data_IF_914046317477
#
_entry.id   IF_914046317477
#
_cell.length_a   1.000
_cell.length_b   1.000
_cell.length_c   1.000
_cell.angle_alpha   90.00
_cell.angle_beta   90.00
_cell.angle_gamma   90.00
#
_symmetry.space_group_name_H-M   'P 1'
#
loop_
_entity.id
_entity.type
_entity.pdbx_description
1 polymer ?
#
# COMPACT_ATOMS: atom_id res chain seq x y z
N UNK A 1 19.57 -12.37 7.12
CA UNK A 1 20.32 -12.56 5.38
C UNK A 1 21.20 -13.51 5.31
N UNK A 2 22.34 -13.91 6.02
CA UNK A 2 23.02 -15.13 6.21
C UNK A 2 22.61 -16.09 6.36
N UNK A 3 21.39 -16.14 7.22
CA UNK A 3 20.65 -16.92 8.21
C UNK A 3 19.91 -18.08 7.24
N UNK A 4 19.16 -17.30 6.17
CA UNK A 4 18.48 -17.34 5.30
C UNK A 4 19.09 -18.05 3.95
N UNK A 5 20.33 -17.38 3.28
CA UNK A 5 20.90 -17.58 2.01
C UNK A 5 21.48 -18.93 2.84
N UNK A 6 22.38 -19.32 3.98
CA UNK A 6 23.24 -20.65 3.86
C UNK A 6 22.15 -21.57 4.56
N UNK A 7 20.89 -21.48 5.26
CA UNK A 7 20.68 -22.10 6.01
C UNK A 7 19.05 -23.00 5.52
N UNK A 8 19.21 -22.03 4.52
CA UNK A 8 17.50 -22.58 3.60
C UNK A 8 17.32 -22.14 1.85
N UNK A 9 17.98 -22.78 1.62
CA UNK A 9 18.05 -22.51 0.11
C UNK A 9 16.55 -22.53 -0.47
N UNK A 10 16.06 -23.25 -0.02
CA UNK A 10 14.16 -23.36 -0.59
C UNK A 10 13.67 -22.23 -0.32
N UNK A 11 13.72 -21.64 1.03
CA UNK A 11 12.89 -20.27 1.07
C UNK A 11 12.99 -19.38 0.09
N UNK A 12 14.24 -18.89 -0.29
CA UNK A 12 15.02 -18.26 -0.53
C UNK A 12 14.66 -18.58 -2.74
N UNK A 13 14.53 -19.42 -2.59
CA UNK A 13 13.65 -20.13 -3.95
C UNK A 13 12.02 -19.18 -4.05
N UNK A 14 11.55 -19.81 -3.11
CA UNK A 14 10.02 -19.57 -3.10
C UNK A 14 9.66 -17.59 -3.18
N UNK A 15 10.60 -17.19 -2.07
CA UNK A 15 10.62 -15.58 -2.41
C UNK A 15 10.35 -15.04 -3.40
N UNK A 16 12.02 -15.90 -4.11
CA UNK A 16 12.02 -15.07 -5.69
C UNK A 16 10.69 -15.66 -6.52
N UNK A 17 10.14 -17.31 -6.52
CA UNK A 17 9.09 -17.28 -6.96
C UNK A 17 7.62 -16.36 -6.88
N UNK A 18 7.91 -16.05 -5.41
CA UNK A 18 6.46 -15.23 -5.15
C UNK A 18 7.00 -13.93 -5.22
N UNK A 19 7.70 -13.05 -5.79
CA UNK A 19 8.25 -12.17 -6.21
C UNK A 19 7.87 -11.83 -8.04
N UNK A 20 8.38 -13.31 -8.32
CA UNK A 20 7.65 -13.32 -9.96
C UNK A 20 6.56 -13.36 -10.19
N UNK A 21 5.76 -14.28 -9.50
CA UNK A 21 4.22 -14.05 -9.72
C UNK A 21 3.84 -12.58 -9.22
N UNK A 22 3.96 -11.83 -8.11
CA UNK A 22 3.49 -11.06 -8.05
C UNK A 22 3.88 -9.57 -8.75
N UNK A 23 5.30 -10.03 -9.64
CA UNK A 23 5.05 -9.26 -11.08
C UNK A 23 4.71 -9.69 -12.39
N UNK A 24 4.76 -10.91 -12.68
CA UNK A 24 4.26 -10.96 -13.68
C UNK A 24 2.57 -11.76 -13.82
N UNK A 25 2.62 -12.73 -12.77
CA UNK A 25 1.06 -13.40 -12.73
C UNK A 25 -0.07 -12.29 -12.93
N UNK A 26 -1.25 -12.16 -13.86
CA UNK A 26 -2.20 -11.64 -13.93
C UNK A 26 -1.98 -10.44 -13.96
N UNK A 27 -0.89 -9.57 -15.00
CA UNK A 27 -0.69 -8.24 -15.12
C UNK A 27 -0.97 -7.57 -13.93
N UNK A 28 -0.26 -8.15 -12.52
CA UNK A 28 -0.33 -7.35 -11.66
C UNK A 28 1.14 -6.31 -11.70
N UNK A 29 2.54 -6.32 -11.78
CA UNK A 29 3.20 -5.79 -11.96
C UNK A 29 4.29 -4.77 -10.99
N UNK A 30 3.20 -5.68 -9.68
CA UNK A 30 3.89 -5.21 -8.31
C UNK A 30 5.12 -5.42 -8.47
N UNK A 31 6.17 -4.88 -8.25
CA UNK A 31 7.81 -4.89 -7.86
C UNK A 31 7.87 -5.13 -6.59
N UNK A 32 8.31 -6.45 -5.95
CA UNK A 32 8.45 -6.27 -4.26
C UNK A 32 9.42 -7.36 -3.95
N UNK A 33 10.37 -6.09 -3.37
CA UNK A 33 11.78 -6.46 -2.52
C UNK A 33 11.90 -7.85 -2.00
N UNK A 34 12.98 -8.56 -1.48
CA UNK A 34 12.87 -9.80 -0.67
C UNK A 34 12.80 -8.97 1.14
N UNK A 35 13.18 -8.24 1.52
CA UNK A 35 13.45 -7.17 2.52
C UNK A 35 11.89 -7.13 2.79
N UNK A 36 11.40 -6.58 2.01
CA UNK A 36 9.34 -6.23 2.11
C UNK A 36 8.97 -7.46 2.36
N UNK A 37 9.33 -8.82 1.94
CA UNK A 37 8.45 -9.73 2.10
C UNK A 37 8.60 -10.43 3.90
N UNK A 38 10.19 -10.34 4.08
CA UNK A 38 10.54 -10.92 5.19
C UNK A 38 10.38 -9.64 6.84
N UNK A 39 9.95 -8.51 6.32
CA UNK A 39 9.08 -7.30 7.44
C UNK A 39 8.01 -8.00 7.15
N UNK A 40 7.01 -8.08 6.32
CA UNK A 40 5.77 -8.68 5.95
C UNK A 40 5.59 -9.71 7.10
N UNK A 41 6.49 -10.83 6.99
CA UNK A 41 6.63 -12.01 7.77
C UNK A 41 6.44 -11.76 9.26
N UNK A 42 7.92 -10.65 9.70
CA UNK A 42 7.60 -10.81 10.76
C UNK A 42 6.70 -10.24 11.76
N UNK A 43 5.99 -8.83 10.88
CA UNK A 43 4.52 -8.29 11.48
C UNK A 43 3.46 -9.79 11.79
N UNK A 44 3.21 -10.56 10.55
CA UNK A 44 2.33 -11.53 10.81
C UNK A 44 2.59 -12.34 11.66
N UNK A 45 3.74 -13.12 12.25
CA UNK A 45 4.27 -13.98 13.41
C UNK A 45 4.13 -12.68 14.88
N UNK A 46 3.77 -11.48 14.68
CA UNK A 46 3.79 -10.68 15.71
C UNK A 46 5.21 -10.59 16.28
N UNK A 47 6.55 -10.37 15.48
CA UNK A 47 7.50 -10.45 15.65
C UNK A 47 8.00 -8.78 15.99
N UNK A 48 9.35 -8.56 16.19
CA UNK A 48 9.92 -7.09 15.63
C UNK A 48 10.00 -6.56 14.70
N UNK A 49 8.82 -5.90 13.90
CA UNK A 49 9.52 -5.05 12.81
C UNK A 49 10.22 -4.55 11.73
N UNK A 50 11.39 -4.10 12.94
CA UNK A 50 12.52 -3.91 12.45
C UNK A 50 13.07 -4.66 11.89
N UNK A 51 13.62 -4.51 10.44
CA UNK A 51 14.84 -5.17 9.97
C UNK A 51 15.99 -5.23 10.25
N UNK A 52 15.99 -5.65 10.57
CA UNK A 52 17.52 -6.39 12.12
C UNK A 52 17.93 -7.67 11.63
N UNK A 53 19.21 -8.20 11.13
CA UNK A 53 19.43 -9.57 11.84
C UNK A 53 19.15 -10.19 12.76
N UNK A 54 19.48 -9.47 13.81
CA UNK A 54 18.87 -10.18 15.26
C UNK A 54 17.63 -10.48 15.28
N UNK A 55 16.75 -9.54 14.52
CA UNK A 55 15.12 -10.29 14.60
C UNK A 55 15.19 -11.37 13.99
N UNK A 56 15.88 -12.08 13.08
CA UNK A 56 15.36 -13.40 12.49
C UNK A 56 16.47 -14.51 13.47
N UNK A 57 15.89 -15.00 14.61
CA UNK A 57 16.65 -15.80 15.32
C UNK A 57 15.52 -17.20 14.51
N UNK A 58 16.25 -18.27 14.93
CA UNK A 58 15.91 -19.70 14.56
C UNK A 58 14.85 -19.82 14.91
N UNK A 59 14.69 -19.27 16.05
CA UNK A 59 12.87 -19.96 16.40
C UNK A 59 12.00 -18.45 15.47
N UNK A 60 12.07 -17.33 15.14
CA UNK A 60 11.39 -17.08 14.05
C UNK A 60 11.48 -17.12 13.06
N UNK A 61 12.52 -17.76 12.72
CA UNK A 61 12.46 -18.05 11.49
C UNK A 61 11.50 -19.54 11.59
N UNK A 62 11.60 -20.37 12.48
CA UNK A 62 11.23 -21.48 12.37
C UNK A 62 9.56 -21.11 11.97
N UNK A 63 8.89 -20.31 12.69
CA UNK A 63 7.43 -20.02 13.05
C UNK A 63 7.38 -19.01 11.56
N UNK A 64 8.23 -18.77 11.07
CA UNK A 64 7.78 -18.25 9.16
C UNK A 64 8.05 -19.22 8.61
N UNK A 65 8.70 -20.50 8.69
CA UNK A 65 8.90 -21.50 7.39
C UNK A 65 7.60 -22.43 7.69
N UNK A 66 7.02 -22.76 9.17
CA UNK A 66 5.47 -23.46 9.64
C UNK A 66 4.52 -22.53 9.10
N UNK A 67 4.48 -21.23 8.72
CA UNK A 67 3.14 -20.38 8.83
C UNK A 67 3.16 -19.78 7.22
N UNK A 68 4.61 -20.63 6.30
CA UNK A 68 4.98 -20.27 5.43
C UNK A 68 4.02 -20.17 4.12
N UNK A 69 3.31 -21.37 3.62
CA UNK A 69 2.32 -21.59 2.81
C UNK A 69 1.20 -20.47 2.84
N UNK A 70 0.48 -19.98 4.38
CA UNK A 70 -0.86 -18.72 4.34
C UNK A 70 0.00 -17.58 4.15
N UNK A 71 1.42 -17.40 4.77
CA UNK A 71 1.61 -16.15 4.29
C UNK A 71 2.43 -16.00 3.19
N UNK A 72 2.51 -16.96 2.38
CA UNK A 72 2.72 -16.86 0.85
C UNK A 72 1.31 -16.20 -0.04
N UNK A 73 0.34 -17.20 0.13
CA UNK A 73 -0.66 -16.92 -0.20
C UNK A 73 -1.44 -15.59 0.11
N UNK A 74 -1.67 -15.02 1.41
CA UNK A 74 -2.72 -14.14 2.08
C UNK A 74 -1.78 -12.96 1.50
N UNK A 75 -0.67 -12.70 1.11
CA UNK A 75 0.42 -11.72 0.41
C UNK A 75 0.04 -11.55 -1.14
N UNK A 76 0.29 -12.88 -1.81
CA UNK A 76 -0.49 -12.85 -3.29
C UNK A 76 -1.78 -12.46 -3.26
N UNK A 77 -2.79 -13.08 -2.49
CA UNK A 77 -4.25 -12.84 -2.41
C UNK A 77 -4.68 -10.96 -1.75
N UNK A 78 -3.85 -10.48 -1.42
CA UNK A 78 -3.96 -8.80 -0.74
C UNK A 78 -3.89 -7.88 -2.16
N UNK A 79 -2.80 -8.22 -2.44
CA UNK A 79 -1.93 -8.08 -4.22
C UNK A 79 -3.59 -8.09 -5.19
N UNK A 80 -3.43 -9.26 -5.51
CA UNK A 80 -5.17 -9.31 -5.89
C UNK A 80 -6.34 -8.60 -5.89
N UNK A 81 -6.55 -8.37 -4.45
CA UNK A 81 -7.80 -7.71 -3.70
C UNK A 81 -7.26 -6.25 -3.89
N UNK A 82 -6.13 -5.82 -3.84
CA UNK A 82 -6.18 -4.48 -4.00
C UNK A 82 -6.23 -3.69 -5.25
N UNK A 83 -5.76 -4.76 -5.95
CA UNK A 83 -5.66 -4.20 -7.70
C UNK A 83 -7.57 -3.91 -8.11
N UNK A 84 -8.06 -4.61 -7.60
CA UNK A 84 -9.57 -4.44 -7.67
C UNK A 84 -10.01 -3.52 -7.39
N UNK A 85 -9.45 -2.60 -6.45
CA UNK A 85 -10.13 -1.19 -6.64
C UNK A 85 -9.00 0.06 -6.67
N UNK A 86 -8.20 -0.07 -7.74
CA UNK A 86 -7.30 0.40 -8.37
C UNK A 86 -5.96 0.97 -8.01
N UNK A 87 -5.59 0.83 -6.55
CA UNK A 87 -3.90 0.41 -6.40
C UNK A 87 -3.49 -0.69 -7.53
N UNK A 88 -2.55 0.10 -8.69
CA UNK A 88 -1.81 -0.24 -9.38
C UNK A 88 -0.28 -0.05 -8.74
N UNK A 89 0.77 -0.64 -9.99
CA UNK A 89 2.30 -0.12 -9.47
C UNK A 89 2.82 1.27 -9.77
N UNK A 90 1.75 2.21 -10.12
CA UNK A 90 1.97 3.86 -10.12
C UNK A 90 1.77 4.26 -9.10
N UNK A 91 0.29 4.08 -8.66
CA UNK A 91 -0.59 4.78 -7.50
C UNK A 91 0.32 4.33 -6.05
N UNK A 92 0.81 2.94 -6.21
CA UNK A 92 1.18 2.34 -4.97
C UNK A 92 3.02 2.75 -4.51
N UNK A 93 2.72 4.22 -4.11
CA UNK A 93 4.15 4.91 -3.75
C UNK A 93 4.92 4.45 -2.46
N UNK A 94 4.31 3.65 -2.09
CA UNK A 94 4.74 3.10 -0.85
C UNK A 94 4.35 2.13 -0.58
N UNK A 95 4.90 1.06 -0.84
CA UNK A 95 4.65 -1.20 -0.59
C UNK A 95 4.38 -0.86 1.00
N UNK A 96 4.52 -0.27 2.05
CA UNK A 96 4.51 -0.36 3.32
C UNK A 96 3.28 -0.02 3.88
N UNK A 97 2.30 0.47 3.37
CA UNK A 97 0.50 0.83 2.63
C UNK A 97 -0.01 -0.38 3.04
N UNK A 98 0.48 -1.77 2.42
CA UNK A 98 -0.17 -2.70 1.85
C UNK A 98 0.31 -3.79 3.57
N UNK A 99 1.54 -3.87 4.12
CA UNK A 99 1.45 -4.18 5.13
C UNK A 99 0.47 -4.76 6.03
N UNK A 100 -0.01 -3.94 6.47
CA UNK A 100 -1.13 -3.93 7.65
C UNK A 100 -2.27 -4.52 7.13
N UNK A 101 -2.59 -3.71 5.42
CA UNK A 101 -3.45 -4.92 5.39
C UNK A 101 -3.38 -6.61 5.40
N UNK A 102 -2.29 -6.65 4.78
CA UNK A 102 -1.93 -8.15 4.83
C UNK A 102 -1.81 -8.53 6.22
N UNK A 103 -1.30 -8.09 6.92
CA UNK A 103 -1.54 -8.31 8.63
C UNK A 103 -3.05 -8.53 9.08
N UNK A 104 -4.18 -7.27 8.97
CA UNK A 104 -5.58 -8.07 9.16
C UNK A 104 -6.06 -8.89 8.23
N UNK A 105 -5.84 -9.38 7.06
CA UNK A 105 -6.23 -10.39 6.42
C UNK A 105 -6.05 -11.76 6.78
N UNK A 106 -4.22 -11.80 6.95
CA UNK A 106 -3.74 -12.75 7.41
C UNK A 106 -4.68 -13.32 8.96
N UNK A 107 -4.45 -12.35 10.07
CA UNK A 107 -5.00 -12.60 11.61
C UNK A 107 -6.66 -13.33 11.53
N UNK A 108 -7.39 -12.33 10.03
CA UNK A 108 -8.92 -13.20 10.00
C UNK A 108 -8.94 -14.02 9.19
N UNK A 109 -8.39 -14.67 8.54
CA UNK A 109 -7.94 -15.75 7.85
C UNK A 109 -7.90 -17.25 8.40
N UNK A 110 -7.07 -17.15 9.27
CA UNK A 110 -6.31 -18.17 10.35
C UNK A 110 -7.51 -17.94 11.72
N UNK A 111 -8.09 -17.05 11.82
CA UNK A 111 -9.12 -17.28 13.15
C UNK A 111 -10.47 -17.54 12.42
N UNK A 112 -10.50 -18.37 10.59
CA UNK A 112 -11.30 -19.29 10.04
C UNK A 112 -12.72 -18.16 10.06
N UNK A 113 -12.39 -16.93 9.74
CA UNK A 113 -13.12 -16.11 9.36
C UNK A 113 -13.47 -16.29 7.86
N UNK A 114 -14.89 -16.90 7.27
CA UNK A 114 -15.62 -17.04 5.99
C UNK A 114 -15.29 -16.13 5.76
N UNK A 115 -15.64 -14.65 5.63
CA UNK A 115 -15.62 -13.39 4.81
C UNK A 115 -14.63 -12.47 4.47
N UNK A 116 -13.21 -13.32 4.76
CA UNK A 116 -11.81 -12.94 4.50
C UNK A 116 -10.89 -13.57 3.60
N UNK A 117 -12.03 -14.77 3.09
CA UNK A 117 -11.30 -15.03 1.86
C UNK A 117 -11.49 -13.69 0.68
N UNK A 118 -10.28 -13.97 0.00
CA UNK A 118 -10.15 -12.88 -1.38
C UNK A 118 -11.58 -12.86 -2.10
N UNK A 119 -12.52 -13.72 -2.30
CA UNK A 119 -13.26 -13.90 -3.32
C UNK A 119 -14.92 -13.77 -2.35
N UNK A 120 -14.75 -13.70 -1.11
CA UNK A 120 -15.74 -13.68 -0.19
C UNK A 120 -15.48 -11.53 0.03
N UNK A 121 -14.00 -11.17 0.04
CA UNK A 121 -14.16 -9.60 0.10
C UNK A 121 -14.52 -9.17 -0.92
N UNK A 122 -14.30 -9.61 -2.29
CA UNK A 122 -14.87 -9.13 -3.49
C UNK A 122 -16.57 -9.18 -3.97
N UNK A 123 -17.09 -10.27 -2.87
CA UNK A 123 -18.21 -10.60 -3.80
C UNK A 123 -19.22 -10.35 -2.53
N UNK A 124 -19.02 -10.36 -1.17
CA UNK A 124 -19.41 -10.49 -0.34
C UNK A 124 -19.29 -9.30 1.04
N UNK A 125 -18.11 -8.77 1.01
CA UNK A 125 -18.22 -8.27 2.10
C UNK A 125 -17.62 -6.54 1.29
N UNK A 126 -18.28 -5.76 0.90
CA UNK A 126 -18.29 -4.68 0.50
C UNK A 126 -17.78 -3.60 1.09
N UNK A 127 -18.51 -3.65 2.59
CA UNK A 127 -18.09 -2.45 3.86
C UNK A 127 -16.30 -2.96 3.66
N UNK A 128 -16.02 -4.26 3.86
CA UNK A 128 -14.62 -4.23 4.31
C UNK A 128 -13.73 -3.82 3.54
N UNK A 129 -14.49 -3.87 2.39
CA UNK A 129 -13.09 -3.43 0.92
C UNK A 129 -13.60 -1.80 0.88
N UNK A 130 -14.86 -1.40 0.99
CA UNK A 130 -14.35 0.24 1.25
C UNK A 130 -13.77 1.26 2.34
N UNK A 131 -13.62 0.46 3.32
CA UNK A 131 -12.58 0.55 4.89
C UNK A 131 -11.18 0.51 3.92
N UNK A 132 -10.76 -0.91 3.19
CA UNK A 132 -9.26 -0.67 3.10
C UNK A 132 -9.11 0.25 1.84
N UNK A 133 -10.22 0.21 1.11
CA UNK A 133 -9.86 1.58 -0.36
C UNK A 133 -9.73 2.67 0.38
N UNK A 134 -10.50 3.03 1.04
CA UNK A 134 -10.17 4.32 2.28
C UNK A 134 -8.80 4.39 2.62
N UNK A 135 -8.40 3.42 3.85
CA UNK A 135 -7.01 3.19 3.90
C UNK A 135 -5.92 3.47 3.14
N UNK A 136 -5.64 2.96 1.87
CA UNK A 136 -4.79 3.24 0.78
C UNK A 136 -5.13 4.67 0.34
N UNK A 137 -6.16 5.39 0.39
CA UNK A 137 -6.19 6.15 -0.60
C UNK A 137 -5.83 7.75 0.30
N UNK A 138 -6.38 7.10 2.12
CA UNK A 138 -5.51 8.24 3.03
C UNK A 138 -4.26 8.03 3.18
N UNK A 139 -3.53 6.70 2.96
CA UNK A 139 -1.90 6.68 3.42
C UNK A 139 -1.17 7.20 2.37
N UNK A 140 -1.60 7.11 0.99
CA UNK A 140 -0.90 7.61 -0.31
C UNK A 140 -1.00 8.79 -0.47
N UNK A 141 -2.01 9.36 -0.06
CA UNK A 141 -2.13 10.94 -0.44
C UNK A 141 -1.20 11.81 0.52
N UNK A 142 -1.62 11.35 2.12
CA UNK A 142 -0.56 11.77 3.27
C UNK A 142 0.83 11.23 3.55
N UNK A 143 1.07 10.34 2.94
CA UNK A 143 2.12 9.67 2.38
C UNK A 143 3.45 9.41 3.81
N UNK A 144 2.53 8.85 4.51
CA UNK A 144 2.78 8.45 6.15
C UNK A 144 4.02 7.77 6.38
N UNK A 145 4.42 6.48 5.14
CA UNK A 145 5.35 6.22 5.22
C UNK A 145 6.38 6.12 4.64
N UNK A 146 6.77 7.59 4.31
CA UNK A 146 7.66 8.08 4.20
C UNK A 146 9.04 8.24 4.63
N UNK A 147 8.72 8.56 6.27
CA UNK A 147 9.87 7.85 7.53
C UNK A 147 9.56 7.24 8.44
N UNK A 148 10.20 6.80 8.97
CA UNK A 148 10.44 5.78 10.16
C UNK A 148 9.08 4.57 9.93
N UNK A 149 9.28 3.99 8.68
CA UNK A 149 8.20 3.44 8.43
C UNK A 149 8.11 2.10 9.53
N UNK A 150 9.21 1.48 9.94
CA UNK A 150 8.75 0.52 10.94
C UNK A 150 8.54 0.91 12.28
N UNK A 151 8.34 1.91 12.70
CA UNK A 151 7.89 2.47 13.71
C UNK A 151 6.36 2.56 14.19
N UNK A 152 5.94 3.32 12.61
CA UNK A 152 4.81 3.42 12.32
C UNK A 152 4.10 2.10 12.53
N UNK A 153 4.69 0.92 11.05
CA UNK A 153 3.76 -0.22 11.37
C UNK A 153 4.24 -1.21 12.69
N UNK A 154 4.85 -0.85 13.62
CA UNK A 154 4.82 -1.64 14.55
C UNK A 154 3.18 -0.98 15.59
N UNK A 155 3.54 0.37 15.61
CA UNK A 155 2.44 1.08 15.92
C UNK A 155 1.07 0.77 15.47
N UNK A 156 0.89 0.60 14.42
CA UNK A 156 -0.27 0.13 13.28
C UNK A 156 -1.01 -1.30 13.56
N UNK A 157 -0.03 -2.03 14.22
CA UNK A 157 -0.39 -3.50 14.74
C UNK A 157 -0.46 -3.49 15.95
N UNK A 158 -0.16 -2.98 16.69
CA UNK A 158 -0.41 -2.95 18.35
C UNK A 158 -1.99 -2.45 18.11
N UNK A 159 -2.22 -1.28 17.25
CA UNK A 159 -3.88 -0.92 17.30
C UNK A 159 -4.86 -2.36 16.50
N UNK A 160 -4.36 -3.17 15.45
CA UNK A 160 -5.25 -4.16 14.73
C UNK A 160 -5.26 -4.98 15.69
N UNK A 161 -3.60 -5.78 16.64
CA UNK A 161 -4.12 -6.88 16.99
C UNK A 161 -4.87 -6.60 18.43
N UNK A 162 -5.20 -5.38 19.16
CA UNK A 162 -5.98 -5.21 20.04
C UNK A 162 -7.70 -4.85 19.75
N UNK A 163 -8.16 -5.21 18.33
CA UNK A 163 -8.93 -4.53 17.32
C UNK A 163 -9.38 -6.34 16.56
N UNK A 164 -9.09 -7.00 17.04
CA UNK A 164 -8.84 -8.11 16.04
C UNK A 164 -10.23 -8.59 16.69
N UNK A 165 -11.22 -8.29 17.49
CA UNK A 165 -12.67 -8.91 17.88
C UNK A 165 -13.85 -7.85 16.87
N UNK A 166 -13.04 -6.83 16.64
CA UNK A 166 -14.01 -6.03 15.36
C UNK A 166 -13.98 -6.47 14.22
N UNK A 167 -15.23 -6.30 13.34
CA UNK A 167 -15.71 -7.02 12.48
C UNK A 167 -15.12 -6.71 10.91
N UNK A 168 -14.99 -5.22 10.98
CA UNK A 168 -14.13 -4.08 10.32
C UNK A 168 -12.70 -4.11 10.28
N UNK A 169 -11.63 -3.88 9.14
CA UNK A 169 -10.52 -3.15 9.40
C UNK A 169 -10.49 -2.30 10.25
N UNK A 170 -9.52 -1.79 10.83
CA UNK A 170 -9.95 -0.70 12.21
C UNK A 170 -9.48 0.57 12.12
N UNK A 171 -9.80 1.11 10.46
CA UNK A 171 -8.92 2.51 10.11
C UNK A 171 -9.59 3.82 11.19
N UNK A 172 -11.03 3.98 12.02
CA UNK A 172 -10.57 4.81 12.68
C UNK A 172 -10.03 4.74 13.76
N UNK A 173 -9.81 3.65 14.63
CA UNK A 173 -9.06 3.74 15.62
C UNK A 173 -7.20 4.04 15.26
N UNK A 174 -7.14 3.30 13.83
CA UNK A 174 -5.59 4.25 13.14
C UNK A 174 -5.80 5.24 13.21
N UNK A 175 -7.13 5.76 12.60
CA UNK A 175 -7.04 7.61 13.00
C UNK A 175 -6.96 8.53 14.05
N UNK A 176 -7.54 8.08 15.03
CA UNK A 176 -7.62 8.55 15.91
C UNK A 176 -6.12 8.06 17.16
N UNK A 177 -5.43 7.11 16.84
CA UNK A 177 -3.86 7.07 17.25
C UNK A 177 -3.14 7.89 16.73
N UNK A 178 -3.42 8.89 15.41
CA UNK A 178 -2.19 9.39 14.83
C UNK A 178 -2.69 10.97 15.00
N UNK A 179 -3.95 11.12 15.34
CA UNK A 179 -4.91 12.67 15.58
C UNK A 179 -3.36 13.69 15.68
N UNK A 180 -3.36 14.84 15.31
CA UNK A 180 -2.33 15.72 15.82
C UNK A 180 -0.77 15.36 15.35
N UNK A 181 -0.34 14.33 15.11
CA UNK A 181 0.88 14.33 14.94
C UNK A 181 1.65 14.33 13.33
N UNK A 182 2.15 14.41 12.94
CA UNK A 182 3.02 14.10 11.67
C UNK A 182 2.42 13.23 10.71
N UNK A 183 1.49 12.36 11.22
CA UNK A 183 1.22 11.31 10.61
C UNK A 183 -0.08 10.67 10.50
N UNK A 184 -0.75 12.17 11.14
CA UNK A 184 -2.62 12.35 10.90
C UNK A 184 -3.04 12.30 9.33
N UNK A 185 -4.07 11.36 9.83
CA UNK A 185 -4.56 10.95 8.18
C UNK A 185 -5.51 11.54 7.68
N UNK A 186 -6.37 12.55 8.88
CA UNK A 186 -7.47 13.43 8.65
C UNK A 186 -7.51 14.21 7.22
N UNK A 187 -8.29 14.46 6.48
CA UNK A 187 -8.22 15.32 5.52
C UNK A 187 -8.89 17.14 6.16
N UNK A 188 -8.31 17.90 6.61
CA UNK A 188 -8.36 19.16 6.78
C UNK A 188 -8.64 20.09 5.73
N UNK A 189 -9.21 21.34 5.81
CA UNK A 189 -9.72 21.91 4.81
C UNK A 189 -8.23 22.39 4.04
N UNK A 190 -7.46 22.96 4.84
CA UNK A 190 -6.11 23.14 4.11
C UNK A 190 -5.16 22.29 4.04
N UNK A 191 -5.74 20.78 3.98
CA UNK A 191 -5.10 19.75 3.49
C UNK A 191 -5.16 19.49 2.14
N UNK A 192 -7.00 19.75 1.95
CA UNK A 192 -7.53 19.39 0.76
C UNK A 192 -7.55 20.39 -0.23
N UNK A 193 -7.28 21.92 -0.02
CA UNK A 193 -6.99 22.88 -0.95
C UNK A 193 -5.46 22.66 -1.10
N UNK A 194 -4.57 21.79 -0.83
CA UNK A 194 -3.04 21.42 -1.49
C UNK A 194 -3.23 20.60 -2.02
N UNK A 195 -3.89 19.56 -2.05
CA UNK A 195 -4.13 18.41 -3.03
C UNK A 195 -4.11 19.59 -4.68
N UNK A 196 -5.08 20.11 -4.82
CA UNK A 196 -4.88 21.31 -5.89
C UNK A 196 -3.28 21.54 -6.63
N UNK A 197 -2.24 21.30 -5.58
CA UNK A 197 -1.58 21.89 -5.81
C UNK A 197 0.08 20.49 -6.03
N UNK A 198 -0.84 19.54 -6.36
CA UNK A 198 0.20 18.02 -6.83
C UNK A 198 0.24 18.19 -8.53
N UNK A 199 1.31 17.75 -8.70
CA UNK A 199 1.91 18.37 -9.72
C UNK A 199 2.13 17.19 -11.13
N UNK A 200 1.71 17.07 -11.47
CA UNK A 200 2.35 16.35 -13.07
C UNK A 200 3.06 15.68 -12.92
N UNK A 201 2.94 13.80 -12.44
CA UNK A 201 4.50 13.03 -12.38
C UNK A 201 4.65 12.84 -10.98
N UNK A 202 4.01 13.31 -9.81
CA UNK A 202 3.97 12.91 -8.26
C UNK A 202 2.91 11.82 -8.42
N UNK A 203 3.91 10.68 -7.78
CA UNK A 203 2.87 9.42 -7.59
C UNK A 203 1.54 9.76 -6.77
N UNK A 204 1.66 10.74 -6.23
CA UNK A 204 0.21 10.95 -5.38
C UNK A 204 -1.17 11.45 -6.72
N UNK A 205 -0.74 12.13 -7.32
CA UNK A 205 -1.49 12.30 -8.52
C UNK A 205 -2.35 11.40 -9.12
N UNK A 206 -1.94 9.91 -9.56
CA UNK A 206 -2.90 9.06 -9.90
C UNK A 206 -3.72 8.36 -8.62
N UNK A 207 -3.50 8.58 -7.39
CA UNK A 207 -4.55 8.01 -6.03
C UNK A 207 -5.49 9.38 -6.42
N UNK A 208 -5.27 10.87 -6.66
CA UNK A 208 -5.92 11.88 -6.50
C UNK A 208 -7.00 11.73 -7.57
N UNK A 209 -6.64 11.61 -8.65
CA UNK A 209 -7.57 11.05 -10.14
C UNK A 209 -8.41 10.05 -10.34
N UNK A 210 -7.77 8.69 -9.94
CA UNK A 210 -8.55 7.66 -8.77
C UNK A 210 -10.17 8.26 -7.80
N UNK A 211 -9.50 9.05 -7.23
CA UNK A 211 -10.74 9.70 -6.06
C UNK A 211 -11.45 10.23 -6.70
N UNK A 212 -11.09 11.36 -7.55
CA UNK A 212 -11.82 12.39 -8.42
C UNK A 212 -12.80 11.12 -9.28
N UNK A 213 -11.98 10.66 -9.91
CA UNK A 213 -13.05 9.69 -11.41
C UNK A 213 -13.20 8.59 -10.86
N UNK A 214 -14.23 8.38 -9.61
CA UNK A 214 -14.56 6.96 -8.90
C UNK A 214 -14.84 5.90 -10.22
N UNK A 215 -15.19 6.31 -11.48
CA UNK A 215 -15.87 5.70 -12.72
C UNK A 215 -14.90 5.42 -13.32
N UNK A 216 -13.83 5.42 -13.40
CA UNK A 216 -12.63 4.81 -14.08
C UNK A 216 -12.53 3.56 -13.66
N UNK A 217 -12.26 2.35 -14.81
CA UNK A 217 -12.13 1.31 -14.60
C UNK A 217 -10.81 1.19 -13.90
N UNK A 218 -10.74 0.62 -12.25
CA UNK A 218 -9.32 0.66 -11.43
C UNK A 218 -8.37 -0.21 -12.08
N UNK A 219 -8.75 -1.06 -13.06
CA UNK A 219 -7.88 -2.18 -13.46
C UNK A 219 -7.22 -1.83 -14.66
N UNK A 220 -7.73 -0.55 -15.62
CA UNK A 220 -6.81 -0.18 -16.83
C UNK A 220 -5.81 0.77 -16.69
N UNK A 221 -4.94 0.45 -17.62
CA UNK A 221 -3.74 1.71 -17.34
C UNK A 221 -4.45 2.83 -18.40
N UNK A 222 -3.98 3.89 -17.79
CA UNK A 222 -4.67 4.62 -18.43
C UNK A 222 -3.39 6.31 -18.56
N UNK A 223 -3.25 6.78 -19.23
CA UNK A 223 -2.00 8.27 -19.29
C UNK A 223 -2.84 9.35 -18.46
N UNK A 224 -2.09 9.77 -18.25
CA UNK A 224 -2.00 11.47 -17.58
C UNK A 224 -1.56 12.51 -18.75
N UNK A 225 -2.68 12.94 -19.19
CA UNK A 225 -2.19 13.82 -20.03
C UNK A 225 -2.55 15.51 -20.01
N UNK A 226 -2.15 16.51 -19.73
CA UNK A 226 -2.00 17.56 -19.98
C UNK A 226 -3.52 18.50 -20.71
N UNK A 227 -4.19 19.12 -20.20
CA UNK A 227 -5.30 19.67 -20.66
C UNK A 227 -5.06 20.73 -21.72
N UNK A 228 -3.53 21.26 -21.16
CA UNK A 228 -2.98 22.40 -22.05
C UNK A 228 -1.41 22.11 -22.15
N UNK A 229 -1.10 21.66 -23.28
CA UNK A 229 0.03 21.43 -23.66
C UNK A 229 1.22 22.10 -22.88
N UNK A 230 2.26 21.29 -22.58
CA UNK A 230 3.61 22.04 -21.62
C UNK A 230 4.00 23.33 -22.16
N UNK A 231 4.42 23.25 -23.42
CA UNK A 231 5.27 24.14 -23.93
C UNK A 231 4.37 25.63 -23.79
N UNK A 232 2.64 25.65 -23.99
CA UNK A 232 2.27 26.67 -23.84
C UNK A 232 2.42 27.85 -22.78
N UNK A 233 3.07 26.95 -21.76
CA UNK A 233 3.51 27.84 -20.20
C UNK A 233 4.96 27.84 -19.88
N UNK A 234 5.84 27.56 -21.31
CA UNK A 234 7.32 28.00 -21.18
C UNK A 234 7.36 29.27 -21.12
N UNK A 235 8.36 30.02 -20.81
CA UNK A 235 8.95 31.47 -20.65
C UNK A 235 8.59 32.20 -21.73
N UNK A 236 9.42 31.38 -22.65
CA UNK A 236 9.31 32.00 -23.95
C UNK A 236 7.88 31.90 -24.94
N UNK A 237 6.92 31.09 -24.37
CA UNK A 237 5.54 30.95 -24.82
C UNK A 237 4.62 32.37 -24.58
N UNK A 238 4.77 32.59 -22.94
CA UNK A 238 3.71 33.17 -22.27
C UNK A 238 4.61 34.98 -22.69
N UNK A 239 6.15 34.86 -22.58
CA UNK A 239 6.59 35.96 -23.25
C UNK A 239 6.47 36.23 -24.52
N UNK A 240 5.74 35.49 -25.16
CA UNK A 240 5.02 35.84 -26.92
C UNK A 240 3.91 36.50 -27.09
N UNK A 241 3.01 35.67 -25.82
CA UNK A 241 1.83 36.22 -25.65
C UNK A 241 1.82 37.88 -25.07
N UNK A 242 2.35 38.02 -24.02
CA UNK A 242 2.43 39.26 -23.61
C UNK A 242 3.15 40.25 -24.88
N UNK A 243 3.38 39.75 -25.23
CA UNK A 243 4.16 40.60 -26.55
C UNK A 243 2.95 41.35 -27.64
N UNK A 244 2.34 39.98 -27.91
CA UNK A 244 1.23 39.80 -29.03
C UNK A 244 0.05 40.68 -28.58
N UNK A 245 -0.47 40.59 -27.28
CA UNK A 245 -1.23 41.45 -25.67
C UNK A 245 -0.95 42.29 -26.25
N UNK A 246 -0.01 43.16 -26.05
CA UNK A 246 0.49 44.26 -25.91
C UNK A 246 1.28 45.35 -27.23
N UNK A 247 0.98 44.61 -28.44
CA UNK A 247 1.09 45.62 -29.57
C UNK A 247 -0.06 46.32 -29.98
N UNK A 248 0.59 47.54 -30.83
CA UNK A 248 -0.24 48.09 -31.17
C UNK A 248 -1.00 47.90 -32.01
#
# INVERSE_FOLDING_TARGET
WHIVNHSEPKLRKELDELTKNIYQNNEMGFYIERDWFLKTSLMLIDSDVRFKVKNFTSEEVGKIQQQWSEIKSCIKETFIFIRRFGINPQSLISKNAVIPVVYWLYKKQTSGHPLYTTINLLNKNHNERSVISQWFYMVLLKGIFGSQADALLTSIRDVMKNSLSDIHFPLEKIIDRYKGSNKDLRFDDEYIESLLNIRYGEGRCRALLHLLFPEMNPTEVFHIDHLHPRNHFSKKYLEKLDYIANSP
#
